data_IF_807307985771
#
_entry.id   IF_807307985771
#
_cell.length_a   1.000
_cell.length_b   1.000
_cell.length_c   1.000
_cell.angle_alpha   90.00
_cell.angle_beta   90.00
_cell.angle_gamma   90.00
#
_symmetry.space_group_name_H-M   'P 1'
#
loop_
_entity.id
_entity.type
_entity.pdbx_description
1 polymer ?
#
# COMPACT_ATOMS: atom_id res chain seq x y z
N UNK A 1 4.55 -40.38 16.78
CA UNK A 1 4.63 -38.55 16.98
C UNK A 1 4.27 -38.00 17.15
N UNK A 2 4.32 -37.50 18.53
CA UNK A 2 3.41 -36.38 19.49
C UNK A 2 3.96 -35.05 18.81
N UNK A 3 2.74 -34.72 18.82
CA UNK A 3 2.64 -33.17 18.34
C UNK A 3 3.51 -31.81 18.89
N UNK A 4 4.25 -32.16 20.28
CA UNK A 4 5.14 -31.31 21.35
C UNK A 4 6.50 -31.39 20.31
N UNK A 5 7.19 -32.20 19.98
CA UNK A 5 8.18 -32.27 19.57
C UNK A 5 8.92 -31.26 18.27
N UNK A 6 7.47 -30.69 17.62
CA UNK A 6 8.06 -29.92 16.84
C UNK A 6 8.11 -28.61 16.70
N UNK A 7 7.68 -28.29 18.24
CA UNK A 7 8.08 -26.58 18.59
C UNK A 7 9.25 -26.71 19.44
N UNK A 8 9.80 -27.59 19.30
CA UNK A 8 11.16 -27.40 20.38
C UNK A 8 12.74 -27.11 19.53
N UNK A 9 12.33 -27.35 18.17
CA UNK A 9 13.41 -26.97 17.17
C UNK A 9 13.73 -25.58 17.04
N UNK A 10 12.90 -24.40 17.02
CA UNK A 10 12.66 -23.36 17.01
C UNK A 10 13.55 -22.12 17.93
N UNK A 11 13.87 -22.59 18.94
CA UNK A 11 13.72 -21.52 20.11
C UNK A 11 15.36 -21.59 20.27
N UNK A 12 16.20 -22.76 19.79
CA UNK A 12 17.59 -22.79 19.64
C UNK A 12 18.00 -21.35 18.36
N UNK A 13 17.52 -21.07 17.22
CA UNK A 13 18.23 -20.44 16.48
C UNK A 13 17.94 -19.00 16.98
N UNK A 14 17.36 -18.15 17.96
CA UNK A 14 17.47 -16.77 17.88
C UNK A 14 18.45 -16.23 18.84
N UNK A 15 19.50 -16.63 19.39
CA UNK A 15 20.25 -15.55 20.11
C UNK A 15 21.76 -15.73 19.82
N UNK A 16 22.22 -15.85 18.45
CA UNK A 16 23.30 -15.43 17.93
C UNK A 16 23.14 -14.83 16.80
N UNK A 17 22.06 -14.48 16.17
CA UNK A 17 21.54 -13.59 14.90
C UNK A 17 21.37 -12.10 15.87
N UNK A 18 21.51 -11.85 16.75
CA UNK A 18 21.27 -10.12 16.70
C UNK A 18 22.69 -9.37 17.13
N UNK A 19 23.91 -10.05 17.03
CA UNK A 19 24.80 -8.89 17.45
C UNK A 19 25.43 -8.59 16.41
N UNK A 20 25.77 -9.03 14.70
CA UNK A 20 26.43 -8.84 13.38
C UNK A 20 25.88 -7.59 13.18
N UNK A 21 24.65 -7.33 12.94
CA UNK A 21 23.64 -6.58 12.19
C UNK A 21 24.01 -4.98 12.52
N UNK A 22 24.08 -4.60 14.12
CA UNK A 22 24.08 -3.64 14.75
C UNK A 22 25.57 -3.04 14.17
N UNK A 23 26.71 -3.46 13.90
CA UNK A 23 28.18 -2.95 13.69
C UNK A 23 27.89 -2.67 12.24
N UNK A 24 27.17 -3.30 11.22
CA UNK A 24 26.87 -2.51 10.05
C UNK A 24 25.89 -1.54 9.91
N UNK A 25 25.11 -1.50 10.79
CA UNK A 25 24.27 -0.31 10.75
C UNK A 25 25.12 1.27 11.27
N UNK A 26 26.12 0.59 12.20
CA UNK A 26 26.74 2.22 12.31
C UNK A 26 27.64 2.31 11.68
N UNK A 27 28.38 1.65 10.42
CA UNK A 27 28.99 2.50 9.59
C UNK A 27 29.13 3.05 8.67
N UNK A 28 27.19 3.05 8.03
CA UNK A 28 26.91 3.62 6.54
C UNK A 28 25.91 4.68 7.31
N UNK A 29 25.55 4.74 8.53
CA UNK A 29 24.73 5.92 8.79
C UNK A 29 25.42 6.51 9.58
N UNK A 30 25.60 7.97 9.48
CA UNK A 30 26.34 8.87 10.52
C UNK A 30 25.38 9.25 10.76
N UNK A 31 24.66 8.29 12.10
CA UNK A 31 23.52 9.13 13.28
C UNK A 31 24.45 9.64 14.26
N UNK A 32 24.24 11.14 14.02
CA UNK A 32 24.89 11.89 15.58
C UNK A 32 24.02 11.50 16.42
N UNK A 33 24.82 11.95 17.80
CA UNK A 33 24.30 11.00 18.85
C UNK A 33 22.96 11.67 19.16
N UNK A 34 21.97 10.53 19.03
CA UNK A 34 20.36 10.73 19.67
C UNK A 34 20.62 10.23 21.33
N UNK A 35 20.76 11.43 21.98
CA UNK A 35 20.49 11.57 23.51
C UNK A 35 19.25 11.27 23.76
N UNK A 36 19.25 9.92 24.44
CA UNK A 36 18.00 9.97 26.26
C UNK A 36 16.66 9.40 25.60
N UNK A 37 16.77 8.22 25.71
CA UNK A 37 15.14 7.46 25.40
C UNK A 37 15.16 7.01 27.37
N UNK A 38 14.81 8.50 28.29
CA UNK A 38 14.51 7.80 29.45
C UNK A 38 13.91 6.90 30.00
N UNK A 39 15.57 6.44 31.30
CA UNK A 39 15.50 5.24 32.33
C UNK A 39 14.45 5.42 32.78
N UNK A 40 13.96 3.98 33.56
CA UNK A 40 12.99 3.27 34.61
C UNK A 40 12.47 4.38 35.52
N UNK A 41 11.43 3.77 36.08
CA UNK A 41 10.63 4.05 37.04
C UNK A 41 10.72 4.54 38.17
N UNK A 42 10.24 5.35 38.96
CA UNK A 42 10.74 5.42 40.60
C UNK A 42 9.49 6.56 41.29
N UNK A 43 8.54 6.21 42.12
CA UNK A 43 8.17 6.45 43.28
C UNK A 43 7.30 8.05 43.84
N UNK A 44 6.48 7.60 44.12
CA UNK A 44 5.41 8.64 45.24
C UNK A 44 5.98 10.20 45.32
N UNK A 45 5.52 10.96 45.36
CA UNK A 45 4.35 11.81 45.90
C UNK A 45 3.82 12.95 45.68
N UNK A 46 3.01 13.23 46.38
CA UNK A 46 2.62 14.86 46.26
C UNK A 46 2.01 16.08 45.47
N UNK A 47 1.01 16.64 45.56
CA UNK A 47 -0.74 17.31 46.14
C UNK A 47 0.07 18.62 45.36
N UNK A 48 -0.71 19.57 44.66
CA UNK A 48 -1.05 20.90 44.51
C UNK A 48 -0.08 22.07 44.31
N UNK A 49 -0.05 22.76 43.80
CA UNK A 49 -0.92 24.29 43.64
C UNK A 49 -0.72 24.92 42.21
N UNK A 50 -1.66 25.81 42.17
CA UNK A 50 -1.90 26.78 40.86
C UNK A 50 -0.76 27.82 40.49
N UNK A 51 -0.64 28.96 39.66
CA UNK A 51 -1.15 29.81 39.32
C UNK A 51 -1.02 30.31 37.64
N UNK A 52 -1.80 30.79 37.02
CA UNK A 52 -1.58 31.96 35.70
C UNK A 52 -0.57 31.99 34.99
N UNK A 53 -1.41 32.31 33.58
CA UNK A 53 -0.64 32.26 32.51
C UNK A 53 -0.70 32.46 31.17
N UNK A 54 -2.48 31.65 30.85
CA UNK A 54 -3.25 31.37 29.83
C UNK A 54 -3.55 32.98 29.32
N UNK A 55 -2.72 33.54 28.70
CA UNK A 55 -3.01 34.53 27.50
C UNK A 55 -1.99 35.41 26.43
N UNK A 56 -0.85 34.95 26.53
CA UNK A 56 -0.02 35.56 25.56
C UNK A 56 0.69 34.86 24.79
N UNK A 57 0.22 33.30 24.33
CA UNK A 57 0.35 32.20 23.46
C UNK A 57 -0.49 31.88 22.75
N UNK A 58 -2.19 32.21 22.42
CA UNK A 58 -2.37 32.30 21.45
C UNK A 58 -2.73 33.50 20.61
N UNK A 59 -1.65 33.78 20.34
CA UNK A 59 -1.76 35.47 19.79
C UNK A 59 -0.22 35.03 18.29
N UNK A 60 0.65 34.24 18.69
CA UNK A 60 1.63 33.97 18.02
C UNK A 60 1.44 32.31 16.93
N UNK A 61 0.80 31.68 17.09
CA UNK A 61 0.14 30.96 16.02
C UNK A 61 -0.87 31.09 15.33
N UNK A 62 -1.38 32.54 15.14
CA UNK A 62 -1.80 32.80 13.85
C UNK A 62 -1.17 32.75 12.62
N UNK A 63 -0.28 33.40 12.87
CA UNK A 63 0.50 34.27 11.88
C UNK A 63 1.47 33.16 10.95
N UNK A 64 1.78 31.89 11.40
CA UNK A 64 2.56 30.92 10.86
C UNK A 64 1.70 29.74 10.14
N UNK A 65 0.59 29.93 9.88
CA UNK A 65 -0.54 29.52 8.88
C UNK A 65 -0.28 30.20 7.85
N UNK A 66 -0.21 31.16 7.58
CA UNK A 66 -0.50 32.32 6.41
C UNK A 66 0.58 32.05 5.73
N UNK A 67 2.18 31.42 5.46
CA UNK A 67 3.26 31.77 4.82
C UNK A 67 3.45 30.40 4.33
N UNK A 68 3.20 29.09 4.48
CA UNK A 68 3.40 27.59 3.45
C UNK A 68 2.42 27.24 3.26
N UNK A 69 1.94 27.38 2.19
CA UNK A 69 1.15 27.08 0.87
C UNK A 69 0.62 25.19 0.58
N UNK A 70 0.66 25.19 2.63
CA UNK A 70 -0.56 23.75 2.70
C UNK A 70 -1.53 23.44 2.05
N UNK A 71 -1.37 23.18 0.65
CA UNK A 71 -2.19 22.48 -0.26
C UNK A 71 -3.10 21.55 0.84
N UNK A 72 -4.50 21.99 2.15
CA UNK A 72 -5.10 20.95 2.67
C UNK A 72 -5.81 20.20 1.08
N UNK A 73 -5.57 19.10 1.53
CA UNK A 73 -5.96 17.99 0.83
C UNK A 73 -7.72 17.68 1.73
N UNK A 74 -8.42 18.09 0.90
CA UNK A 74 -9.77 18.36 0.88
C UNK A 74 -10.46 16.66 1.73
N UNK A 75 -10.74 16.21 2.75
CA UNK A 75 -10.97 15.82 2.86
C UNK A 75 -12.23 15.63 2.34
N UNK A 76 -12.96 15.22 0.90
CA UNK A 76 -13.92 14.97 0.54
C UNK A 76 -14.76 13.83 1.24
N UNK A 77 -15.76 14.70 1.56
CA UNK A 77 -16.60 13.89 2.41
C UNK A 77 -17.06 12.51 2.00
N UNK A 78 -16.86 11.13 3.06
CA UNK A 78 -17.15 10.26 2.39
C UNK A 78 -18.14 9.98 2.77
N UNK A 79 -18.90 10.52 1.72
CA UNK A 79 -20.20 9.65 1.17
C UNK A 79 -20.02 8.19 1.49
N UNK A 80 -20.77 7.65 2.87
CA UNK A 80 -21.00 6.34 2.46
C UNK A 80 -22.55 6.60 1.34
N UNK A 81 -21.89 6.50 0.22
CA UNK A 81 -23.17 5.55 -0.94
C UNK A 81 -23.03 4.56 -0.82
N UNK A 82 -23.40 4.39 -0.02
CA UNK A 82 -24.45 2.67 -0.22
C UNK A 82 -25.55 2.64 -1.40
N UNK A 83 -24.99 3.26 -2.33
CA UNK A 83 -25.32 2.53 -3.59
C UNK A 83 -24.90 1.37 -3.83
N UNK A 84 -25.82 0.14 -3.59
CA UNK A 84 -25.43 -0.99 -4.50
C UNK A 84 -25.86 -0.42 -6.18
N UNK A 85 -24.28 0.84 -6.62
CA UNK A 85 -24.48 0.48 -8.18
C UNK A 85 -24.44 -0.48 -8.09
N UNK A 86 -25.37 -1.36 -8.98
CA UNK A 86 -25.21 -2.98 -9.70
C UNK A 86 -24.73 -2.09 -10.68
N UNK A 87 -23.39 -1.54 -10.79
CA UNK A 87 -22.44 -1.49 -11.83
C UNK A 87 -22.07 -3.20 -12.65
N UNK A 88 -22.66 -3.67 -13.53
CA UNK A 88 -22.85 -4.57 -13.82
C UNK A 88 -21.70 -5.65 -14.36
N UNK A 89 -20.33 -4.09 -14.80
CA UNK A 89 -19.26 -5.03 -15.72
C UNK A 89 -18.36 -3.93 -14.13
N UNK A 90 -16.99 -4.43 -14.45
CA UNK A 90 -15.60 -4.14 -14.33
C UNK A 90 -15.48 -2.49 -13.99
N UNK A 91 -14.91 -1.99 -12.88
CA UNK A 91 -14.77 -0.37 -12.36
C UNK A 91 -13.36 -0.47 -11.60
N UNK A 92 -12.95 0.78 -12.15
CA UNK A 92 -11.33 0.77 -11.56
C UNK A 92 -11.78 1.66 -9.94
N UNK A 93 -10.75 0.70 -9.04
CA UNK A 93 -10.86 0.93 -7.33
C UNK A 93 -9.42 1.70 -7.34
N UNK A 94 -9.36 2.33 -6.29
CA UNK A 94 -8.31 2.96 -5.71
C UNK A 94 -7.05 1.38 -5.10
N UNK A 95 -5.79 1.91 -4.48
CA UNK A 95 -5.00 0.60 -3.96
C UNK A 95 -4.87 0.74 -2.51
N UNK A 96 -5.83 1.31 -2.03
CA UNK A 96 -6.39 1.26 -0.30
C UNK A 96 -7.47 0.36 -0.46
N UNK A 97 -8.42 -0.11 -1.61
CA UNK A 97 -9.64 -0.79 -1.70
C UNK A 97 -9.28 -1.56 -2.24
N UNK A 98 -8.27 -2.08 -2.88
CA UNK A 98 -7.57 -3.11 -3.08
C UNK A 98 -7.06 -4.04 -1.91
N UNK A 99 -6.05 -3.24 -1.10
CA UNK A 99 -5.08 -3.97 -0.33
C UNK A 99 -6.34 -4.26 0.59
N UNK A 100 -7.47 -3.50 1.14
CA UNK A 100 -8.23 -3.51 2.38
C UNK A 100 -9.95 -4.88 1.69
N UNK A 101 -9.53 -5.26 0.26
CA UNK A 101 -10.29 -6.21 0.01
C UNK A 101 -10.85 -7.80 0.57
N UNK A 102 -12.10 -8.36 0.46
CA UNK A 102 -12.03 -9.80 0.84
C UNK A 102 -12.56 -10.12 -0.95
N UNK A 103 -11.96 -9.85 -1.98
CA UNK A 103 -12.43 -10.64 -3.17
C UNK A 103 -10.70 -11.15 -3.27
N UNK A 104 -11.03 -11.84 -4.23
CA UNK A 104 -9.72 -12.86 -4.76
C UNK A 104 -8.91 -11.93 -5.11
N UNK A 105 -7.58 -11.65 -4.81
CA UNK A 105 -6.50 -10.95 -5.68
C UNK A 105 -5.93 -11.48 -7.29
N UNK A 106 -6.08 -11.16 -8.31
CA UNK A 106 -5.57 -11.75 -9.33
C UNK A 106 -5.02 -10.81 -10.59
N UNK A 107 -3.32 -10.93 -10.79
CA UNK A 107 -2.77 -9.85 -11.47
C UNK A 107 -2.40 -10.79 -12.96
N UNK A 108 -2.74 -9.68 -13.34
CA UNK A 108 -2.70 -9.80 -15.24
C UNK A 108 -1.40 -8.70 -15.74
N UNK A 109 -1.03 -9.20 -16.85
CA UNK A 109 0.21 -8.32 -17.18
C UNK A 109 -0.98 -7.89 -18.71
N UNK A 110 -0.58 -6.58 -18.74
CA UNK A 110 -0.70 -5.63 -20.16
C UNK A 110 0.09 -5.17 -20.73
N UNK A 111 0.46 -6.04 -22.12
CA UNK A 111 1.58 -5.55 -23.28
C UNK A 111 1.98 -4.14 -23.92
N UNK A 112 2.27 -3.88 -24.29
CA UNK A 112 2.46 -2.28 -24.72
C UNK A 112 1.99 -2.65 -26.60
N UNK A 113 1.55 -3.80 -27.18
CA UNK A 113 0.70 -4.43 -28.40
C UNK A 113 -0.42 -4.65 -27.94
N UNK A 114 -1.28 -4.35 -26.72
CA UNK A 114 -2.48 -4.12 -26.56
C UNK A 114 -2.82 -5.78 -25.96
N UNK A 115 -1.85 -6.40 -26.34
CA UNK A 115 -2.25 -8.20 -25.39
C UNK A 115 -2.23 -7.93 -24.02
N UNK A 116 -3.33 -8.42 -23.53
CA UNK A 116 -3.69 -8.71 -22.19
C UNK A 116 -3.34 -10.57 -21.91
N UNK A 117 -2.96 -10.53 -19.84
CA UNK A 117 -2.63 -11.84 -20.25
C UNK A 117 -2.93 -12.24 -18.48
N UNK A 118 -2.77 -13.66 -18.48
CA UNK A 118 -2.54 -13.86 -17.23
C UNK A 118 -1.31 -14.26 -16.35
N UNK A 119 -0.68 -14.72 -15.56
CA UNK A 119 0.34 -14.60 -15.10
C UNK A 119 1.55 -15.33 -15.50
N UNK A 120 1.01 -16.92 -16.47
CA UNK A 120 0.94 -17.44 -17.39
C UNK A 120 1.71 -17.27 -18.66
N UNK A 121 1.74 -16.26 -18.91
CA UNK A 121 1.26 -15.78 -20.16
C UNK A 121 0.25 -16.30 -20.89
N UNK A 122 -0.93 -16.72 -20.58
CA UNK A 122 -1.98 -17.01 -21.03
C UNK A 122 -2.49 -15.88 -21.87
N UNK A 123 -3.01 -15.76 -23.13
CA UNK A 123 -3.54 -14.53 -23.72
C UNK A 123 -4.98 -14.79 -23.22
N UNK A 124 -5.32 -13.66 -22.97
CA UNK A 124 -7.03 -13.20 -22.53
C UNK A 124 -7.66 -12.67 -23.97
N UNK A 125 -8.79 -13.01 -24.58
CA UNK A 125 -9.68 -12.76 -25.74
C UNK A 125 -10.60 -11.65 -25.29
N UNK A 126 -11.47 -11.58 -24.28
CA UNK A 126 -12.26 -10.55 -24.04
C UNK A 126 -11.84 -10.01 -23.05
N UNK A 127 -11.06 -8.71 -23.58
CA UNK A 127 -10.86 -7.94 -22.28
C UNK A 127 -11.65 -6.70 -21.54
N UNK A 128 -12.55 -6.33 -22.83
CA UNK A 128 -13.82 -5.31 -22.44
C UNK A 128 -15.20 -6.18 -21.19
N UNK A 129 -15.10 -7.66 -21.41
CA UNK A 129 -15.76 -8.16 -20.28
C UNK A 129 -15.16 -8.53 -19.13
N UNK A 130 -13.92 -8.74 -18.90
CA UNK A 130 -13.32 -8.96 -18.08
C UNK A 130 -12.70 -7.97 -17.02
N UNK A 131 -12.03 -7.39 -18.17
CA UNK A 131 -11.69 -5.38 -16.90
C UNK A 131 -11.98 -4.35 -17.28
N UNK A 132 -12.84 -4.55 -18.33
CA UNK A 132 -13.11 -2.71 -19.00
C UNK A 132 -12.54 -2.32 -19.83
N UNK A 133 -12.37 -2.19 -21.23
CA UNK A 133 -11.19 -1.26 -21.72
C UNK A 133 -10.92 -0.25 -21.92
N UNK A 134 -12.34 0.70 -21.38
CA UNK A 134 -11.92 2.17 -20.20
C UNK A 134 -10.85 2.07 -19.11
N UNK A 135 -10.93 0.76 -18.24
CA UNK A 135 -10.08 0.98 -16.90
C UNK A 135 -8.44 0.81 -17.58
N UNK A 136 -7.97 0.51 -18.40
CA UNK A 136 -6.77 0.30 -19.10
C UNK A 136 -6.18 1.79 -19.41
N UNK A 137 -6.90 2.74 -19.53
CA UNK A 137 -6.45 4.19 -19.46
C UNK A 137 -6.47 4.59 -18.86
N UNK A 138 -6.69 4.41 -17.03
CA UNK A 138 -6.08 4.45 -15.94
C UNK A 138 -5.02 4.83 -15.24
N UNK A 139 -3.99 4.14 -16.25
CA UNK A 139 -2.45 4.07 -15.87
C UNK A 139 -2.16 5.18 -15.86
N UNK A 140 -1.18 5.23 -14.28
CA UNK A 140 -0.89 6.77 -14.12
C UNK A 140 -1.62 7.68 -13.00
N UNK A 141 -2.53 7.02 -12.48
CA UNK A 141 -3.92 7.76 -11.68
C UNK A 141 -3.06 7.48 -10.41
N UNK A 142 -2.98 6.57 -9.98
CA UNK A 142 -2.49 6.23 -8.78
C UNK A 142 -0.86 5.41 -9.01
N UNK A 143 -0.83 4.58 -9.51
CA UNK A 143 0.65 4.59 -9.93
C UNK A 143 1.09 4.01 -11.39
N UNK A 144 1.95 4.59 -12.29
CA UNK A 144 2.56 4.97 -12.99
C UNK A 144 2.28 3.70 -14.18
N UNK A 145 2.65 2.40 -13.63
CA UNK A 145 2.52 0.92 -14.26
C UNK A 145 1.16 -0.25 -13.78
N UNK A 146 0.67 0.50 -12.55
CA UNK A 146 -0.73 -0.59 -12.42
C UNK A 146 -1.51 0.31 -12.52
N UNK A 147 -3.21 -0.95 -12.37
CA UNK A 147 -4.89 -0.10 -12.18
C UNK A 147 -5.21 -1.60 -11.71
N UNK A 148 -6.05 -1.26 -10.52
CA UNK A 148 -6.68 -1.47 -9.82
C UNK A 148 -8.17 -2.19 -10.65
N UNK A 149 -8.91 -2.67 -10.52
CA UNK A 149 -10.51 -3.10 -11.70
C UNK A 149 -10.55 -4.36 -10.37
N UNK A 150 -11.87 -3.56 -9.95
CA UNK A 150 -12.91 -4.76 -9.20
C UNK A 150 -13.98 -5.37 -10.19
N UNK A 151 -14.08 -6.33 -9.97
CA UNK A 151 -15.57 -6.96 -10.89
C UNK A 151 -16.48 -7.83 -9.76
N UNK A 152 -17.07 -7.17 -8.92
CA UNK A 152 -18.13 -7.16 -8.11
C UNK A 152 -18.90 -8.94 -8.66
N UNK A 153 -19.21 -8.55 -10.18
CA UNK A 153 -20.03 -10.24 -10.15
C UNK A 153 -19.03 -11.64 -9.93
N UNK A 154 -17.95 -11.66 -10.66
CA UNK A 154 -17.24 -12.74 -10.32
C UNK A 154 -16.22 -12.66 -8.87
N UNK A 155 -16.64 -11.71 -7.62
CA UNK A 155 -15.70 -11.91 -6.44
C UNK A 155 -14.37 -11.86 -6.79
N UNK A 156 -14.01 -10.94 -8.03
CA UNK A 156 -12.05 -10.62 -8.00
C UNK A 156 -11.72 -9.54 -7.97
N UNK A 157 -10.93 -9.03 -7.96
CA UNK A 157 -9.75 -7.96 -7.88
C UNK A 157 -8.77 -8.06 -8.75
N UNK A 158 -8.55 -7.21 -9.80
CA UNK A 158 -7.75 -8.01 -10.37
C UNK A 158 -6.40 -6.12 -10.57
N UNK A 159 -5.45 -6.53 -9.95
CA UNK A 159 -3.88 -5.90 -10.62
C UNK A 159 -3.42 -5.99 -11.97
N UNK A 160 -3.60 -4.73 -12.95
CA UNK A 160 -3.42 -5.31 -14.20
C UNK A 160 -1.72 -4.01 -14.19
N UNK A 161 -0.63 -5.05 -14.29
CA UNK A 161 0.48 -4.41 -14.55
C UNK A 161 0.86 -3.89 -16.12
N UNK A 162 1.42 -2.62 -16.20
CA UNK A 162 1.75 -2.50 -17.98
C UNK A 162 2.85 -2.75 -18.16
N UNK A 163 3.47 -3.72 -19.14
CA UNK A 163 4.36 -4.51 -19.49
C UNK A 163 4.81 -3.57 -20.89
N UNK A 164 5.80 -2.97 -20.69
CA UNK A 164 6.74 -2.36 -22.13
C UNK A 164 7.34 -3.03 -22.88
N UNK A 165 7.14 -4.01 -23.35
CA UNK A 165 7.29 -4.83 -23.91
C UNK A 165 5.97 -5.41 -24.93
N UNK A 166 6.73 -5.80 -25.76
CA UNK A 166 5.66 -6.21 -27.13
C UNK A 166 5.63 -8.20 -26.82
N UNK A 167 3.85 -8.47 -26.23
CA UNK A 167 3.83 -9.86 -26.00
C UNK A 167 4.22 -10.94 -27.36
N UNK A 168 4.39 -10.24 -28.57
CA UNK A 168 4.12 -11.08 -30.18
C UNK A 168 5.87 -11.04 -30.41
N UNK A 169 6.70 -10.25 -29.60
CA UNK A 169 8.09 -10.19 -29.48
C UNK A 169 8.49 -11.31 -29.01
N UNK A 170 8.27 -11.30 -27.77
CA UNK A 170 8.41 -12.41 -26.95
C UNK A 170 8.18 -13.84 -27.50
N UNK A 171 6.89 -13.99 -27.87
CA UNK A 171 5.78 -14.82 -28.17
C UNK A 171 5.69 -14.89 -29.83
N UNK A 172 6.54 -14.99 -30.71
CA UNK A 172 6.39 -14.60 -32.20
C UNK A 172 5.62 -15.85 -33.02
N UNK A 173 5.42 -16.95 -32.27
CA UNK A 173 5.41 -18.43 -33.18
C UNK A 173 3.19 -18.41 -32.78
N UNK A 174 2.73 -17.42 -31.45
CA UNK A 174 1.45 -16.72 -31.27
C UNK A 174 0.44 -15.78 -32.34
N UNK A 175 1.49 -15.07 -33.40
CA UNK A 175 1.03 -13.86 -34.14
C UNK A 175 0.44 -15.01 -34.92
N UNK A 176 -0.04 -15.77 -35.40
CA UNK A 176 -0.73 -16.47 -36.41
C UNK A 176 -1.59 -17.24 -36.63
N UNK A 177 -2.06 -17.72 -35.06
CA UNK A 177 -2.63 -18.53 -34.88
C UNK A 177 -4.00 -17.85 -34.92
#
# INVERSE_FOLDING_TARGET
MNKIDMIFSFILGAVAGSVVTWEVVKYKFDLGPYEDIIEEGGSENSELTSVEGIEGVKKNAKNIIETQEYVAYNKSEEKEDDESMNNTGPYVITPDEYDCSEYEPTTLNYYSDGVLTDIYDNKIDDIDEMVGLESLEHFGEYEDDTVYVRDDSKEVDYEILRNSEEYYDLYPDERNI
#
